data_IF_953304946547
#
_entry.id   IF_953304946547
#
_cell.length_a   1.000
_cell.length_b   1.000
_cell.length_c   1.000
_cell.angle_alpha   90.00
_cell.angle_beta   90.00
_cell.angle_gamma   90.00
#
_symmetry.space_group_name_H-M   'P 1'
#
loop_
_entity.id
_entity.type
_entity.pdbx_description
1 polymer ?
#
# COMPACT_ATOMS: atom_id res chain seq x y z
N UNK A 1 -40.00 8.09 -14.20
CA UNK A 1 -38.51 7.72 -14.85
C UNK A 1 -38.82 6.25 -14.84
N UNK A 2 -38.79 6.27 -16.54
CA UNK A 2 -38.44 5.07 -17.07
C UNK A 2 -36.85 4.03 -16.85
N UNK A 3 -37.20 2.80 -16.69
CA UNK A 3 -35.81 2.16 -17.11
C UNK A 3 -34.85 2.47 -17.82
N UNK A 4 -35.19 2.41 -18.91
CA UNK A 4 -34.59 2.78 -20.09
C UNK A 4 -33.98 3.87 -20.40
N UNK A 5 -34.15 4.87 -19.87
CA UNK A 5 -33.42 6.59 -19.37
C UNK A 5 -32.23 6.33 -18.89
N UNK A 6 -32.42 5.32 -18.00
CA UNK A 6 -31.05 5.09 -16.78
C UNK A 6 -29.85 5.51 -17.33
N UNK A 7 -28.90 4.17 -18.66
CA UNK A 7 -27.46 4.28 -19.24
C UNK A 7 -27.48 5.24 -19.55
N UNK A 8 -28.52 6.63 -20.37
CA UNK A 8 -27.80 7.73 -20.74
C UNK A 8 -27.84 8.91 -19.89
N UNK A 9 -27.92 8.91 -18.29
CA UNK A 9 -27.86 9.58 -17.18
C UNK A 9 -26.26 10.00 -17.14
N UNK A 10 -26.28 11.26 -17.80
CA UNK A 10 -24.95 12.03 -17.99
C UNK A 10 -24.58 12.43 -16.43
N UNK A 11 -23.37 13.10 -15.84
CA UNK A 11 -22.86 13.58 -15.20
C UNK A 11 -23.58 14.64 -14.52
N UNK A 12 -23.53 15.66 -15.30
CA UNK A 12 -23.93 16.87 -15.48
C UNK A 12 -25.69 16.98 -14.81
N UNK A 13 -26.43 16.40 -15.90
CA UNK A 13 -27.85 16.10 -15.17
C UNK A 13 -27.43 15.49 -14.10
N UNK A 14 -26.64 14.72 -13.59
CA UNK A 14 -26.65 13.75 -12.06
C UNK A 14 -26.40 15.45 -10.73
N UNK A 15 -25.91 15.86 -11.03
CA UNK A 15 -25.42 17.10 -10.18
C UNK A 15 -26.81 18.42 -10.72
N UNK A 16 -27.11 18.45 -11.43
CA UNK A 16 -28.40 19.21 -11.65
C UNK A 16 -29.28 18.70 -11.02
N UNK A 17 -29.38 17.48 -10.47
CA UNK A 17 -30.62 16.89 -9.47
C UNK A 17 -29.92 16.74 -8.52
N UNK A 18 -28.99 17.23 -8.00
CA UNK A 18 -28.48 17.33 -6.06
C UNK A 18 -27.98 16.05 -5.98
N UNK A 19 -27.57 15.02 -6.99
CA UNK A 19 -26.62 13.91 -6.66
C UNK A 19 -25.33 14.37 -6.11
N UNK A 20 -25.10 14.12 -4.93
CA UNK A 20 -23.33 14.05 -4.81
C UNK A 20 -22.58 13.05 -4.96
N UNK A 21 -21.39 13.79 -5.29
CA UNK A 21 -20.41 13.06 -6.05
C UNK A 21 -19.93 11.68 -5.73
N UNK A 22 -20.14 11.35 -4.57
CA UNK A 22 -19.94 9.83 -4.27
C UNK A 22 -20.89 8.86 -4.96
N UNK A 23 -22.32 9.57 -4.62
CA UNK A 23 -23.65 8.88 -5.11
C UNK A 23 -23.30 8.96 -6.80
N UNK A 24 -22.82 9.79 -7.77
CA UNK A 24 -22.87 9.97 -9.24
C UNK A 24 -21.75 8.50 -9.32
N UNK A 25 -20.69 8.26 -8.54
CA UNK A 25 -19.90 7.50 -8.79
C UNK A 25 -20.30 6.08 -8.87
N UNK A 26 -21.18 5.74 -7.89
CA UNK A 26 -21.76 4.30 -6.95
C UNK A 26 -22.96 4.37 -8.39
N UNK A 27 -23.66 5.58 -8.96
CA UNK A 27 -24.80 5.31 -9.66
C UNK A 27 -24.16 4.68 -11.05
N UNK A 28 -22.99 5.27 -11.45
CA UNK A 28 -22.36 5.17 -12.85
C UNK A 28 -21.80 3.63 -12.81
N UNK A 29 -21.03 3.19 -11.72
CA UNK A 29 -20.71 1.89 -11.07
C UNK A 29 -21.57 0.87 -11.55
N UNK A 30 -22.96 1.43 -11.04
CA UNK A 30 -24.29 0.34 -11.26
C UNK A 30 -24.62 0.17 -12.51
N UNK A 31 -24.74 1.38 -13.34
CA UNK A 31 -25.28 1.45 -14.39
C UNK A 31 -23.85 0.38 -15.19
N UNK A 32 -22.76 0.76 -15.59
CA UNK A 32 -22.05 0.23 -15.87
C UNK A 32 -21.63 -1.04 -15.76
N UNK A 33 -21.97 -1.74 -14.57
CA UNK A 33 -22.49 -3.23 -14.72
C UNK A 33 -23.45 -3.57 -14.70
N UNK A 34 -24.80 -3.11 -14.73
CA UNK A 34 -26.07 -3.75 -15.14
C UNK A 34 -26.45 -3.43 -16.59
N UNK A 35 -25.46 -2.82 -17.52
CA UNK A 35 -26.00 -2.48 -19.07
C UNK A 35 -24.75 -2.69 -19.18
N UNK A 36 -23.49 -3.31 -18.91
CA UNK A 36 -22.35 -3.55 -19.75
C UNK A 36 -22.25 -4.77 -19.19
N UNK A 37 -22.67 -5.51 -18.70
CA UNK A 37 -22.14 -7.05 -18.40
C UNK A 37 -22.04 -8.08 -19.59
N UNK A 38 -22.03 -7.45 -21.13
CA UNK A 38 -20.96 -8.29 -22.12
C UNK A 38 -19.63 -7.51 -22.18
N UNK A 39 -19.14 -7.02 -21.90
CA UNK A 39 -17.94 -5.99 -21.76
C UNK A 39 -16.93 -5.69 -20.89
N UNK A 40 -16.59 -7.58 -20.09
CA UNK A 40 -15.53 -7.36 -19.53
C UNK A 40 -14.10 -6.78 -19.72
N UNK A 41 -13.89 -6.03 -19.03
CA UNK A 41 -12.71 -5.18 -19.67
C UNK A 41 -11.90 -6.37 -18.73
N UNK A 42 -11.43 -6.95 -19.75
CA UNK A 42 -10.16 -8.15 -18.79
C UNK A 42 -8.90 -7.17 -18.55
N UNK A 43 -8.64 -6.90 -16.83
CA UNK A 43 -7.82 -6.49 -16.91
C UNK A 43 -6.90 -7.31 -16.75
N UNK A 44 -5.96 -7.21 -17.38
CA UNK A 44 -4.50 -8.11 -17.59
C UNK A 44 -3.97 -8.16 -16.15
N UNK A 45 -4.33 -8.53 -15.50
CA UNK A 45 -3.15 -9.07 -14.48
C UNK A 45 -2.40 -9.68 -15.55
N UNK A 46 -0.44 -9.29 -15.53
CA UNK A 46 0.15 -10.05 -16.38
C UNK A 46 0.13 -11.81 -16.57
N UNK A 47 0.00 -12.41 -17.61
CA UNK A 47 0.23 -13.53 -18.00
C UNK A 47 0.81 -14.29 -16.95
N UNK A 48 0.03 -15.34 -16.71
CA UNK A 48 -0.31 -16.62 -16.26
C UNK A 48 -1.48 -17.49 -17.08
N UNK A 49 -0.50 -17.93 -18.10
CA UNK A 49 -1.50 -18.84 -18.95
C UNK A 49 -1.41 -19.74 -18.60
N UNK A 50 -2.94 -20.31 -18.52
CA UNK A 50 -3.07 -21.76 -17.73
C UNK A 50 -3.06 -22.60 -19.03
N UNK A 51 -1.88 -22.91 -19.39
CA UNK A 51 -2.11 -23.73 -20.62
C UNK A 51 -2.61 -25.35 -20.56
N UNK A 52 -3.32 -25.91 -21.09
CA UNK A 52 -4.43 -27.24 -20.77
C UNK A 52 -3.69 -27.99 -21.31
N UNK A 53 -3.52 -29.11 -20.30
CA UNK A 53 -2.92 -30.45 -20.27
C UNK A 53 -2.59 -31.11 -22.00
N UNK A 54 -1.26 -30.96 -22.67
CA UNK A 54 -1.22 -31.58 -23.72
C UNK A 54 0.03 -31.97 -23.46
N UNK A 55 0.33 -33.01 -23.47
CA UNK A 55 1.24 -34.05 -22.75
C UNK A 55 1.84 -34.27 -24.09
N UNK A 56 3.10 -34.02 -24.77
CA UNK A 56 4.26 -34.72 -25.06
C UNK A 56 5.39 -33.52 -26.13
N UNK A 57 6.55 -34.16 -25.96
CA UNK A 57 7.81 -33.58 -26.50
C UNK A 57 7.88 -32.42 -26.13
N UNK A 58 9.04 -32.04 -25.12
CA UNK A 58 10.36 -31.77 -24.81
C UNK A 58 11.02 -31.53 -23.65
N UNK A 59 11.89 -32.44 -23.23
CA UNK A 59 12.39 -32.37 -21.80
C UNK A 59 13.56 -31.28 -22.46
N UNK A 60 14.03 -31.22 -23.64
CA UNK A 60 15.47 -30.46 -23.57
C UNK A 60 14.98 -28.65 -23.02
N UNK A 61 13.92 -28.43 -23.58
CA UNK A 61 13.72 -26.58 -23.49
C UNK A 61 13.43 -26.25 -22.35
N UNK A 62 12.85 -27.02 -20.81
CA UNK A 62 12.45 -26.51 -19.70
C UNK A 62 13.61 -26.06 -18.86
N UNK A 63 15.03 -25.97 -19.22
CA UNK A 63 15.88 -25.49 -18.39
C UNK A 63 16.58 -24.42 -18.78
N UNK A 64 16.31 -23.87 -20.25
CA UNK A 64 16.16 -22.83 -20.86
C UNK A 64 15.43 -21.50 -20.39
N UNK A 65 14.18 -22.38 -20.72
CA UNK A 65 13.23 -21.30 -20.30
C UNK A 65 12.89 -21.04 -18.68
N UNK A 66 13.58 -21.81 -17.88
CA UNK A 66 13.53 -21.46 -16.57
C UNK A 66 14.59 -20.16 -16.42
N UNK A 67 15.83 -20.65 -16.75
CA UNK A 67 16.82 -19.64 -16.74
C UNK A 67 16.40 -18.12 -17.06
N UNK A 68 16.06 -18.12 -18.41
CA UNK A 68 15.19 -16.37 -18.67
C UNK A 68 14.39 -16.03 -18.17
N UNK A 69 13.21 -17.24 -17.52
CA UNK A 69 12.40 -16.62 -15.92
C UNK A 69 12.82 -16.28 -15.03
N UNK A 70 14.48 -16.53 -14.44
CA UNK A 70 14.70 -16.49 -13.43
C UNK A 70 15.69 -14.86 -13.18
N UNK A 71 16.21 -14.46 -14.62
CA UNK A 71 16.82 -13.49 -14.77
C UNK A 71 16.07 -12.20 -14.82
N UNK A 72 14.84 -12.28 -15.64
CA UNK A 72 13.49 -11.36 -16.25
C UNK A 72 13.33 -10.88 -14.51
N UNK A 73 12.89 -11.88 -13.32
CA UNK A 73 12.12 -11.89 -12.50
C UNK A 73 13.08 -10.96 -11.61
N UNK A 74 14.41 -11.46 -11.27
CA UNK A 74 15.63 -10.94 -10.59
C UNK A 74 15.64 -9.46 -11.15
N UNK A 75 15.59 -8.98 -12.33
CA UNK A 75 15.70 -7.41 -13.10
C UNK A 75 14.96 -7.23 -12.71
N UNK A 76 13.26 -7.68 -12.81
CA UNK A 76 12.37 -7.25 -12.01
C UNK A 76 12.38 -6.60 -10.73
N UNK A 77 12.82 -7.53 -10.00
CA UNK A 77 13.00 -7.87 -8.22
C UNK A 77 13.92 -6.42 -8.08
N UNK A 78 14.88 -6.21 -9.08
CA UNK A 78 16.20 -5.30 -8.58
C UNK A 78 15.74 -3.94 -9.03
N UNK A 79 14.65 -3.48 -10.09
CA UNK A 79 14.40 -2.41 -10.70
C UNK A 79 12.92 -1.98 -9.18
N UNK A 80 12.49 -2.88 -8.72
CA UNK A 80 11.59 -2.78 -7.89
C UNK A 80 12.27 -1.85 -6.32
N UNK A 81 13.54 -2.77 -6.02
CA UNK A 81 14.21 -2.67 -4.81
C UNK A 81 14.85 -0.82 -5.14
N UNK A 82 15.53 -0.93 -6.16
CA UNK A 82 16.21 0.30 -6.73
C UNK A 82 15.09 1.36 -6.63
N UNK A 83 13.66 1.43 -6.78
CA UNK A 83 12.52 2.02 -6.93
C UNK A 83 12.01 2.50 -6.02
N UNK A 84 12.03 1.45 -4.78
CA UNK A 84 11.63 2.00 -3.37
C UNK A 84 12.91 2.39 -2.49
N UNK A 85 14.08 1.97 -3.21
CA UNK A 85 15.18 3.02 -2.39
C UNK A 85 15.33 3.91 -2.58
N UNK A 86 14.97 4.80 -3.56
CA UNK A 86 14.65 6.40 -4.25
C UNK A 86 13.36 7.02 -3.45
N UNK A 87 12.54 5.77 -3.90
CA UNK A 87 10.99 6.51 -2.75
C UNK A 87 11.64 6.77 -1.24
N UNK A 88 12.03 5.68 -0.35
CA UNK A 88 13.23 5.78 0.45
C UNK A 88 13.44 7.08 1.38
N UNK A 89 14.41 7.38 0.26
CA UNK A 89 15.36 8.33 0.31
C UNK A 89 14.92 9.81 0.36
N UNK A 90 13.85 10.03 -0.79
CA UNK A 90 13.21 11.11 -0.90
C UNK A 90 12.16 11.45 0.41
N UNK A 91 11.69 10.19 1.00
CA UNK A 91 10.84 10.39 2.39
C UNK A 91 11.33 10.42 3.28
N UNK A 92 13.00 10.03 3.63
CA UNK A 92 13.85 10.38 4.86
C UNK A 92 14.54 11.44 4.26
N UNK A 93 14.22 11.85 3.71
CA UNK A 93 14.85 13.23 3.55
C UNK A 93 13.78 14.48 3.51
N UNK A 94 12.73 14.02 3.23
CA UNK A 94 11.70 14.90 3.71
C UNK A 94 10.99 15.07 5.44
N UNK A 95 11.35 13.97 5.94
CA UNK A 95 11.36 14.15 7.46
C UNK A 95 12.41 14.47 8.23
N UNK A 96 13.11 14.43 7.40
CA UNK A 96 14.65 15.21 8.23
C UNK A 96 14.61 16.69 8.20
N UNK A 97 14.01 17.26 7.01
CA UNK A 97 13.99 18.71 7.09
C UNK A 97 12.44 18.87 7.45
N UNK A 98 11.58 18.51 7.80
CA UNK A 98 10.44 18.60 8.55
C UNK A 98 11.00 19.11 10.00
N UNK A 99 11.76 18.04 10.72
CA UNK A 99 12.22 17.33 11.72
C UNK A 99 12.91 19.06 12.22
N UNK A 100 14.20 18.93 11.03
CA UNK A 100 15.02 20.62 11.71
C UNK A 100 14.05 21.54 11.23
N UNK A 101 13.16 21.84 10.70
CA UNK A 101 12.12 23.09 10.36
C UNK A 101 11.64 23.20 12.08
N UNK A 102 10.74 21.97 12.66
CA UNK A 102 10.13 21.73 13.83
C UNK A 102 10.98 21.97 14.99
N UNK A 103 12.37 22.01 15.24
CA UNK A 103 13.07 22.21 15.59
C UNK A 103 14.00 23.38 15.72
N UNK A 104 13.50 23.89 14.84
CA UNK A 104 14.26 25.73 14.36
C UNK A 104 13.12 26.42 15.34
N UNK A 105 12.38 25.85 15.13
CA UNK A 105 10.88 27.13 15.48
C UNK A 105 10.71 26.32 17.12
N UNK A 106 11.12 25.05 17.51
CA UNK A 106 10.70 24.70 18.99
C UNK A 106 11.61 25.64 19.65
N UNK A 107 13.44 25.85 18.96
CA UNK A 107 14.36 26.36 19.24
C UNK A 107 13.91 28.34 19.80
N UNK A 108 13.06 28.49 18.61
CA UNK A 108 13.09 30.06 18.24
C UNK A 108 11.73 30.22 19.66
N UNK A 109 10.90 29.10 19.84
CA UNK A 109 10.13 29.64 20.66
C UNK A 109 10.62 29.12 22.43
N UNK A 110 11.84 29.11 22.46
CA UNK A 110 12.65 28.40 23.64
C UNK A 110 12.19 26.89 24.42
N UNK A 111 11.54 26.64 23.48
CA UNK A 111 11.01 25.24 23.96
C UNK A 111 12.39 24.29 23.58
N UNK A 112 12.76 22.79 24.37
CA UNK A 112 13.83 22.37 24.62
C UNK A 112 13.52 20.90 23.33
N UNK A 113 14.63 20.53 22.92
CA UNK A 113 14.44 19.97 21.50
C UNK A 113 15.05 19.05 22.71
N UNK A 114 14.13 17.47 22.88
CA UNK A 114 15.14 16.00 23.83
C UNK A 114 15.59 15.48 22.69
N UNK A 115 16.93 15.29 23.29
CA UNK A 115 17.83 14.33 22.34
C UNK A 115 17.74 12.88 22.56
N UNK A 116 17.93 12.22 21.06
CA UNK A 116 17.46 11.43 20.78
C UNK A 116 18.07 10.14 22.09
N UNK A 117 19.02 10.45 22.88
CA UNK A 117 19.46 9.69 23.44
C UNK A 117 18.68 9.36 24.63
N UNK A 118 17.89 11.00 24.99
CA UNK A 118 17.01 11.02 26.20
C UNK A 118 15.53 10.14 25.89
N UNK A 119 15.09 10.05 23.98
CA UNK A 119 14.07 8.74 23.78
C UNK A 119 14.07 7.41 24.54
N UNK A 120 15.67 7.07 23.96
CA UNK A 120 15.86 5.78 24.16
C UNK A 120 16.40 5.06 25.42
N UNK A 121 16.82 6.24 26.18
CA UNK A 121 17.63 5.84 27.54
C UNK A 121 16.57 5.28 28.86
N UNK A 122 15.54 5.77 28.68
CA UNK A 122 14.75 5.38 29.26
C UNK A 122 13.85 4.04 29.08
N UNK A 123 13.99 3.62 28.19
CA UNK A 123 13.15 2.71 27.33
C UNK A 123 13.44 1.09 28.55
N UNK A 124 15.40 0.98 28.20
CA UNK A 124 15.96 0.08 29.74
C UNK A 124 15.02 0.15 30.90
N UNK A 125 15.17 1.15 31.81
CA UNK A 125 14.78 1.68 32.76
C UNK A 125 13.60 0.96 33.08
N UNK A 126 12.35 1.66 32.08
CA UNK A 126 11.09 1.21 32.01
C UNK A 126 10.80 -0.51 32.39
N UNK A 127 11.30 -1.25 31.22
CA UNK A 127 11.50 -2.48 30.54
C UNK A 127 12.07 -2.94 32.37
N UNK A 128 12.85 -2.62 32.74
CA UNK A 128 13.37 -3.38 34.13
C UNK A 128 12.71 -3.27 35.04
N UNK A 129 11.58 -2.29 35.18
CA UNK A 129 10.73 -1.04 36.44
C UNK A 129 9.52 -2.77 36.04
N UNK A 130 9.17 -2.89 34.98
CA UNK A 130 7.70 -4.16 34.50
C UNK A 130 8.22 -5.07 34.93
N UNK A 131 9.76 -5.26 34.66
CA UNK A 131 9.60 -7.25 34.92
C UNK A 131 9.56 -7.27 36.62
N UNK A 132 10.45 -6.29 37.12
CA UNK A 132 11.09 -6.50 38.99
C UNK A 132 9.12 -6.28 39.42
N UNK A 133 8.42 -5.78 38.77
CA UNK A 133 6.56 -5.88 39.27
C UNK A 133 5.93 -6.91 39.16
N UNK A 134 6.12 -7.43 38.12
CA UNK A 134 5.67 -9.10 37.40
C UNK A 134 6.64 -9.63 38.60
N UNK A 135 7.56 -9.77 38.84
CA UNK A 135 8.68 -10.55 39.74
C UNK A 135 7.75 -10.68 41.02
N UNK A 136 7.96 -9.21 41.75
CA UNK A 136 7.20 -9.07 42.64
C UNK A 136 5.50 -10.10 43.34
N UNK A 137 5.08 -9.81 42.25
CA UNK A 137 3.54 -10.11 41.91
C UNK A 137 3.09 -11.58 41.75
N UNK A 138 3.96 -12.24 41.43
CA UNK A 138 4.16 -14.03 40.77
C UNK A 138 4.62 -14.33 42.31
N UNK A 139 5.90 -13.78 43.30
CA UNK A 139 5.89 -13.88 44.89
C UNK A 139 5.04 -13.71 45.41
N UNK A 140 4.04 -12.78 45.69
CA UNK A 140 2.75 -12.76 46.39
C UNK A 140 1.60 -13.80 46.27
N UNK A 141 1.74 -14.45 45.04
CA UNK A 141 0.64 -15.66 45.09
C UNK A 141 1.27 -16.64 44.86
N UNK A 142 2.08 -16.77 46.20
CA UNK A 142 2.69 -18.18 46.50
C UNK A 142 2.33 -18.13 48.04
#
# INVERSE_FOLDING_TARGET
MDETTIPDLNRDVMKGLGIKEGDIIRIKKYIDQKFNLGKKRTVSFGSTSVIPDDIDKQSRNKQSARDTQSEDAKKAQQLSEFDLKMQMKRDEQLARELQEEENRIARSEGRQIPKVADLYGNLDSIIQKEEKKNLINIVKLK
#
